data_IF_589298925187
#
_entry.id   IF_589298925187
#
_cell.length_a   1.000
_cell.length_b   1.000
_cell.length_c   1.000
_cell.angle_alpha   90.00
_cell.angle_beta   90.00
_cell.angle_gamma   90.00
#
_symmetry.space_group_name_H-M   'P 1'
#
loop_
_entity.id
_entity.type
_entity.pdbx_description
1 polymer ?
#
# COMPACT_ATOMS: atom_id res chain seq x y z
N UNK A 1 24.07 20.19 -19.89
CA UNK A 1 23.69 19.75 -18.87
C UNK A 1 24.03 18.63 -18.32
N UNK A 2 24.20 18.03 -17.07
CA UNK A 2 25.76 16.77 -16.78
C UNK A 2 25.41 15.53 -16.90
N UNK A 3 25.74 14.74 -17.38
CA UNK A 3 25.18 13.69 -17.29
C UNK A 3 24.43 12.44 -16.61
N UNK A 4 24.73 13.01 -15.01
CA UNK A 4 23.72 12.19 -13.85
C UNK A 4 22.45 12.74 -14.40
N UNK A 5 22.14 13.89 -14.29
CA UNK A 5 20.47 14.29 -14.42
C UNK A 5 19.81 13.72 -16.00
N UNK A 6 20.59 13.43 -16.82
CA UNK A 6 20.48 12.74 -17.92
C UNK A 6 20.08 11.14 -17.72
N UNK A 7 21.17 10.70 -17.23
CA UNK A 7 20.87 9.24 -16.27
C UNK A 7 19.20 9.56 -15.47
N UNK A 8 19.25 10.25 -14.52
CA UNK A 8 18.41 10.07 -13.60
C UNK A 8 17.03 10.39 -13.98
N UNK A 9 16.83 11.19 -15.12
CA UNK A 9 15.73 11.37 -16.14
C UNK A 9 14.94 10.15 -16.90
N UNK A 10 15.88 9.25 -17.26
CA UNK A 10 15.75 8.51 -18.26
C UNK A 10 14.95 7.20 -17.71
N UNK A 11 15.87 6.58 -16.16
CA UNK A 11 15.57 5.82 -15.35
C UNK A 11 14.06 6.13 -14.71
N UNK A 12 13.91 7.25 -14.45
CA UNK A 12 12.48 7.59 -13.70
C UNK A 12 11.41 7.87 -14.61
N UNK A 13 11.86 7.74 -16.36
CA UNK A 13 10.55 7.71 -17.85
C UNK A 13 10.71 5.99 -17.62
N UNK A 14 11.50 5.49 -17.71
CA UNK A 14 11.68 3.88 -17.78
C UNK A 14 10.64 3.09 -16.94
N UNK A 15 11.11 3.80 -15.78
CA UNK A 15 10.22 3.37 -14.76
C UNK A 15 8.77 3.48 -14.53
N UNK A 16 8.64 4.95 -15.10
CA UNK A 16 7.27 5.53 -15.13
C UNK A 16 6.15 5.04 -16.00
N UNK A 17 7.37 4.03 -16.98
CA UNK A 17 6.52 3.55 -18.31
C UNK A 17 5.83 2.36 -18.12
N UNK A 18 5.69 1.66 -16.76
CA UNK A 18 4.82 0.67 -17.05
C UNK A 18 4.56 0.95 -14.91
N UNK A 19 3.42 0.23 -14.59
CA UNK A 19 2.68 0.73 -13.68
C UNK A 19 3.51 -0.46 -12.48
N UNK A 20 3.78 -1.69 -13.02
CA UNK A 20 3.65 -2.83 -12.17
C UNK A 20 6.00 -2.51 -11.67
N UNK A 21 6.63 -1.91 -12.50
CA UNK A 21 7.94 -1.54 -12.73
C UNK A 21 8.52 -0.44 -11.05
N UNK A 22 7.28 0.66 -11.08
CA UNK A 22 7.70 1.52 -10.33
C UNK A 22 7.20 0.77 -8.77
N UNK A 23 5.59 0.28 -9.30
CA UNK A 23 5.54 -0.42 -8.35
C UNK A 23 5.69 -1.41 -7.24
N UNK A 24 6.30 -2.66 -7.69
CA UNK A 24 7.44 -3.41 -7.17
C UNK A 24 8.68 -3.12 -7.10
N UNK A 25 9.24 -2.09 -7.34
CA UNK A 25 10.41 -1.60 -6.68
C UNK A 25 9.79 -0.93 -5.35
N UNK A 26 8.71 -0.19 -5.66
CA UNK A 26 8.55 0.48 -3.60
C UNK A 26 8.21 -0.38 -2.91
N UNK A 27 7.66 -1.48 -3.29
CA UNK A 27 6.83 -2.54 -2.65
C UNK A 27 8.01 -3.74 -1.83
N UNK A 28 9.21 -3.73 -2.98
CA UNK A 28 10.60 -4.38 -2.33
C UNK A 28 10.72 -3.42 -1.91
N UNK A 29 11.39 -2.27 -1.69
CA UNK A 29 12.01 -1.62 -0.93
C UNK A 29 11.53 -1.40 0.48
N UNK A 30 10.13 -1.04 0.55
CA UNK A 30 9.32 -1.21 1.20
C UNK A 30 9.77 -2.74 2.77
N UNK A 31 9.70 -3.94 1.45
CA UNK A 31 9.61 -4.74 2.60
C UNK A 31 10.98 -5.39 3.31
N UNK A 32 11.83 -4.69 2.54
CA UNK A 32 13.02 -4.62 3.25
C UNK A 32 12.86 -3.74 4.30
N UNK A 33 12.53 -2.37 4.43
CA UNK A 33 12.71 -1.65 5.53
C UNK A 33 11.18 -2.21 7.02
N UNK A 34 10.37 -2.63 6.23
CA UNK A 34 9.53 -3.18 7.22
C UNK A 34 10.47 -4.36 7.88
N UNK A 35 11.12 -5.00 7.50
CA UNK A 35 12.05 -5.83 7.86
C UNK A 35 13.10 -5.74 8.78
N UNK A 36 13.80 -4.97 8.28
CA UNK A 36 14.77 -4.11 8.66
C UNK A 36 14.20 -3.38 10.10
N UNK A 37 13.13 -2.26 10.03
CA UNK A 37 12.64 -2.13 11.56
C UNK A 37 12.05 -3.07 12.17
N UNK A 38 11.89 -4.12 12.10
CA UNK A 38 11.29 -5.14 12.83
C UNK A 38 12.09 -6.07 13.40
N UNK A 39 13.43 -6.20 12.85
CA UNK A 39 14.13 -6.95 13.76
C UNK A 39 14.75 -5.91 14.50
N UNK A 40 15.09 -4.67 14.44
CA UNK A 40 15.04 -3.63 15.09
C UNK A 40 14.73 -3.15 16.23
N UNK A 41 13.29 -3.65 16.33
CA UNK A 41 12.46 -3.52 17.76
C UNK A 41 12.56 -4.65 18.71
N UNK A 42 12.37 -6.15 17.17
CA UNK A 42 12.65 -7.84 18.29
C UNK A 42 14.06 -7.79 18.95
N UNK A 43 15.61 -7.19 18.26
CA UNK A 43 16.44 -7.31 18.98
C UNK A 43 16.54 -6.15 20.12
N UNK A 44 15.88 -5.36 20.24
CA UNK A 44 15.85 -4.40 21.64
C UNK A 44 15.30 -4.72 22.47
N UNK A 45 14.04 -5.80 22.24
CA UNK A 45 13.24 -6.01 23.67
C UNK A 45 13.60 -7.50 23.83
N UNK A 46 14.43 -8.33 23.05
CA UNK A 46 14.46 -9.76 23.28
C UNK A 46 15.80 -9.75 24.11
N UNK A 47 16.97 -9.18 23.13
CA UNK A 47 18.60 -9.23 23.40
C UNK A 47 18.44 -8.31 24.49
N UNK A 48 18.12 -6.90 24.82
CA UNK A 48 18.76 -5.72 25.22
C UNK A 48 19.59 -5.04 24.82
N UNK A 49 20.30 -5.24 23.39
CA UNK A 49 21.06 -4.29 22.83
C UNK A 49 21.07 -3.14 22.82
N UNK A 50 20.23 -2.45 22.82
CA UNK A 50 19.90 -0.80 22.71
C UNK A 50 18.28 -0.73 24.12
N UNK A 51 18.50 0.69 24.65
CA UNK A 51 17.69 1.23 25.24
C UNK A 51 16.19 0.60 24.71
N UNK A 52 14.96 0.52 25.39
CA UNK A 52 13.63 0.33 25.04
C UNK A 52 13.19 1.59 24.33
N UNK A 53 13.17 1.42 22.83
CA UNK A 53 12.86 2.37 22.22
C UNK A 53 11.44 3.05 22.00
N UNK A 54 10.52 3.72 22.63
CA UNK A 54 9.26 4.33 22.87
C UNK A 54 8.43 4.27 21.36
N UNK A 55 8.22 3.53 21.18
CA UNK A 55 7.17 3.49 19.63
C UNK A 55 5.78 4.28 19.90
N UNK A 56 5.13 5.11 18.96
CA UNK A 56 3.80 6.06 19.61
C UNK A 56 2.78 5.21 19.38
N UNK A 57 2.93 4.07 18.69
CA UNK A 57 1.83 2.66 18.72
C UNK A 57 2.38 1.47 19.15
N UNK A 58 1.86 0.40 19.60
CA UNK A 58 2.30 -0.77 20.18
C UNK A 58 3.08 -1.38 18.51
N UNK A 59 4.42 -2.04 18.49
CA UNK A 59 4.77 -2.39 16.91
C UNK A 59 4.69 -3.55 17.32
N UNK A 60 4.10 -4.22 17.44
CA UNK A 60 3.03 -5.71 16.74
C UNK A 60 2.20 -5.09 15.99
N UNK A 61 1.11 -3.97 16.31
CA UNK A 61 0.34 -3.63 15.34
C UNK A 61 0.85 -2.65 14.43
N UNK A 62 2.03 -1.65 14.60
CA UNK A 62 2.88 -1.24 13.48
C UNK A 62 3.25 -2.04 12.64
N UNK A 63 3.71 -3.24 13.21
CA UNK A 63 4.26 -4.08 11.87
C UNK A 63 3.21 -4.63 10.81
N UNK A 64 1.99 -5.40 11.91
CA UNK A 64 1.06 -5.68 10.81
C UNK A 64 0.56 -4.89 9.62
N UNK A 65 0.38 -3.27 10.28
CA UNK A 65 -0.04 -2.26 9.32
C UNK A 65 1.17 -2.35 8.22
N UNK A 66 2.46 -1.87 8.30
CA UNK A 66 3.37 -1.76 7.43
C UNK A 66 3.28 -3.26 6.35
N UNK A 67 2.76 -4.55 6.83
CA UNK A 67 2.85 -5.76 6.26
C UNK A 67 1.79 -5.85 5.07
N UNK A 68 0.67 -5.68 6.00
CA UNK A 68 -0.31 -5.67 5.00
C UNK A 68 -0.88 -4.68 4.27
N UNK A 69 -1.32 -3.58 4.91
CA UNK A 69 -1.49 -2.29 4.51
C UNK A 69 -0.01 -1.01 4.03
N UNK A 70 1.01 -1.57 4.77
CA UNK A 70 1.99 -0.43 3.61
C UNK A 70 2.62 -1.08 2.75
N UNK A 71 2.68 -2.93 2.72
CA UNK A 71 3.72 -3.31 1.76
C UNK A 71 2.56 -3.96 0.46
N UNK A 72 1.48 -4.85 0.58
CA UNK A 72 1.08 -5.19 -0.37
C UNK A 72 0.39 -4.50 -1.06
N UNK A 73 -0.34 -3.32 -1.10
CA UNK A 73 -0.95 -2.08 -2.33
C UNK A 73 -0.04 -1.92 -3.03
N UNK A 74 1.79 -1.82 -3.02
CA UNK A 74 2.11 -1.83 -3.76
C UNK A 74 2.39 -2.89 -4.78
N UNK A 75 2.20 -3.93 -4.20
CA UNK A 75 2.08 -5.16 -5.50
C UNK A 75 0.51 -5.37 -6.47
N UNK A 76 -0.36 -5.18 -5.35
CA UNK A 76 -1.70 -5.08 -5.59
C UNK A 76 -2.49 -3.82 -6.53
N UNK A 77 -1.62 -2.83 -6.40
CA UNK A 77 -1.72 -1.88 -7.75
C UNK A 77 -1.07 -2.05 -8.49
N UNK A 78 0.23 -2.51 -8.57
CA UNK A 78 1.15 -2.82 -9.58
C UNK A 78 1.13 -3.59 -10.76
N UNK A 79 0.29 -4.65 -10.05
CA UNK A 79 -0.69 -5.77 -10.85
C UNK A 79 -1.36 -5.61 -11.33
N UNK A 80 -2.64 -4.91 -11.00
CA UNK A 80 -3.91 -4.51 -11.21
C UNK A 80 -4.30 -3.37 -12.29
N UNK A 81 -3.06 -2.48 -12.56
CA UNK A 81 -3.36 -1.52 -13.83
C UNK A 81 -2.43 -2.11 -14.50
N UNK A 82 -1.60 -2.81 -14.96
CA UNK A 82 -1.23 -3.54 -15.99
C UNK A 82 -2.28 -4.64 -16.06
N UNK A 83 -2.89 -5.56 -15.23
CA UNK A 83 -3.88 -6.77 -15.44
C UNK A 83 -5.08 -6.41 -16.16
N UNK A 84 -5.48 -5.49 -15.49
CA UNK A 84 -6.86 -4.96 -15.46
C UNK A 84 -7.66 -4.66 -17.24
N UNK A 85 -6.73 -3.30 -17.64
CA UNK A 85 -6.92 -3.01 -19.02
C UNK A 85 -6.68 -3.96 -20.02
N UNK A 86 -5.50 -4.96 -19.80
CA UNK A 86 -5.54 -6.39 -20.92
C UNK A 86 -5.86 -7.21 -20.91
N UNK A 87 -6.83 -7.53 -19.82
CA UNK A 87 -7.93 -8.64 -19.43
C UNK A 87 -9.00 -8.22 -19.81
N UNK A 88 -9.60 -7.12 -19.80
CA UNK A 88 -11.02 -6.21 -20.32
C UNK A 88 -10.86 -5.75 -21.74
N UNK A 89 -9.60 -5.96 -22.17
CA UNK A 89 -9.18 -5.25 -23.54
C UNK A 89 -10.01 -3.84 -23.42
N UNK A 90 -9.74 -3.29 -22.67
CA UNK A 90 -10.02 -1.27 -22.42
C UNK A 90 -8.81 -0.77 -22.59
N UNK A 91 -8.44 0.36 -23.03
CA UNK A 91 -8.04 1.61 -23.00
C UNK A 91 -7.07 1.22 -21.73
N UNK A 92 -5.47 1.84 -22.02
CA UNK A 92 -4.40 1.49 -20.88
C UNK A 92 -5.10 3.05 -20.05
N UNK A 93 -4.52 2.71 -18.68
CA UNK A 93 -4.75 3.54 -17.91
C UNK A 93 -3.50 4.46 -17.66
N UNK A 94 -4.04 6.19 -18.33
CA UNK A 94 -3.37 6.72 -17.89
C UNK A 94 -1.97 6.86 -16.95
N UNK A 95 -0.80 7.66 -17.60
CA UNK A 95 0.20 7.34 -16.57
C UNK A 95 0.47 8.23 -15.06
N UNK A 96 -0.54 9.28 -15.47
CA UNK A 96 -0.61 10.23 -14.01
C UNK A 96 -1.43 9.81 -12.90
N UNK A 97 -2.16 8.72 -13.46
CA UNK A 97 -3.44 7.99 -12.34
C UNK A 97 -2.28 6.94 -11.50
N UNK A 98 -1.59 6.22 -12.12
CA UNK A 98 -0.64 5.40 -10.94
C UNK A 98 0.55 6.11 -10.56
N UNK A 99 1.00 6.70 -11.32
CA UNK A 99 2.30 8.03 -10.19
C UNK A 99 1.64 8.20 -9.29
N UNK A 100 0.40 8.87 -9.26
CA UNK A 100 -0.31 9.68 -8.40
C UNK A 100 -0.43 8.47 -6.94
N UNK A 101 -1.07 7.77 -7.85
CA UNK A 101 -1.32 6.59 -6.80
C UNK A 101 -0.42 5.91 -5.90
N UNK A 102 0.81 5.77 -6.49
CA UNK A 102 2.05 5.92 -6.39
C UNK A 102 2.52 6.55 -4.88
N UNK A 103 3.04 7.82 -5.24
CA UNK A 103 3.55 9.01 -4.53
C UNK A 103 2.49 8.72 -3.18
N UNK A 104 1.17 8.46 -3.53
CA UNK A 104 0.42 9.24 -2.29
C UNK A 104 0.61 7.55 -1.05
N UNK A 105 0.45 6.44 -1.84
CA UNK A 105 0.97 5.24 -1.19
C UNK A 105 2.61 5.95 -0.59
N UNK A 106 3.19 5.60 -1.37
CA UNK A 106 4.72 6.15 -0.76
C UNK A 106 4.74 6.99 -0.08
N UNK A 107 4.34 7.84 -0.23
CA UNK A 107 4.54 9.27 0.87
C UNK A 107 3.87 8.91 2.32
N UNK A 108 2.99 7.85 2.04
CA UNK A 108 1.95 7.37 3.67
C UNK A 108 2.84 6.34 4.18
N UNK A 109 3.32 6.02 3.32
CA UNK A 109 4.59 4.97 3.86
C UNK A 109 5.50 5.13 4.81
N UNK A 110 5.93 6.50 4.01
CA UNK A 110 7.80 7.15 4.84
C UNK A 110 6.73 7.73 5.77
N UNK A 111 5.83 8.81 5.90
CA UNK A 111 5.18 9.55 6.74
C UNK A 111 4.85 8.06 8.38
N UNK A 112 4.65 7.33 7.77
CA UNK A 112 4.05 5.90 8.74
C UNK A 112 5.66 5.57 10.15
N UNK A 113 6.60 5.35 9.17
CA UNK A 113 7.61 5.31 9.85
C UNK A 113 8.19 6.48 11.10
N UNK A 114 8.03 7.51 9.95
CA UNK A 114 8.13 9.04 10.78
C UNK A 114 7.10 9.25 11.73
N UNK A 115 6.04 8.88 11.66
CA UNK A 115 5.18 9.00 12.88
C UNK A 115 5.26 7.55 14.05
N UNK A 116 6.05 6.72 13.66
CA UNK A 116 6.37 5.71 14.44
C UNK A 116 7.32 6.44 15.40
N UNK A 117 7.84 7.13 15.34
CA UNK A 117 8.94 8.07 15.88
C UNK A 117 9.07 9.11 16.65
N UNK A 118 8.20 9.93 16.18
CA UNK A 118 7.51 11.48 16.72
C UNK A 118 6.84 11.66 16.77
N UNK A 119 5.10 11.23 16.40
CA UNK A 119 3.64 11.61 17.48
C UNK A 119 2.97 10.83 16.42
N UNK A 120 1.65 10.48 16.57
CA UNK A 120 0.08 10.38 16.41
C UNK A 120 -0.16 10.84 15.44
N UNK A 121 -0.33 12.42 15.17
CA UNK A 121 -0.69 12.82 14.06
C UNK A 121 -0.22 12.68 13.09
N UNK A 122 1.29 12.28 12.80
CA UNK A 122 2.07 12.34 11.72
C UNK A 122 1.14 10.54 11.12
N UNK A 123 1.27 9.80 12.36
CA UNK A 123 0.62 8.70 11.75
C UNK A 123 -1.27 8.70 11.27
N UNK A 124 -1.69 9.50 11.61
CA UNK A 124 -3.35 10.36 10.97
C UNK A 124 -3.30 10.44 9.55
N UNK A 125 -2.18 11.61 9.77
CA UNK A 125 -1.82 11.47 7.81
C UNK A 125 -1.38 11.01 7.09
N UNK A 126 -0.49 9.54 7.51
CA UNK A 126 0.21 8.91 7.00
C UNK A 126 -0.68 8.05 6.94
N UNK A 127 -1.65 7.60 6.83
CA UNK A 127 -2.80 6.63 6.80
C UNK A 127 -3.61 7.55 5.98
N UNK A 128 -4.08 8.76 6.36
CA UNK A 128 -4.63 9.65 5.45
C UNK A 128 -4.35 9.31 3.91
N UNK A 129 -2.64 9.69 3.92
CA UNK A 129 -1.96 9.90 2.66
C UNK A 129 -2.16 8.64 1.59
N UNK A 130 -2.19 7.33 2.89
CA UNK A 130 -2.27 5.89 2.33
C UNK A 130 -3.60 5.64 1.72
N UNK A 131 -4.55 6.18 2.40
CA UNK A 131 -6.06 6.25 1.63
C UNK A 131 -6.23 6.98 0.54
N UNK A 132 -5.93 7.91 0.34
CA UNK A 132 -5.97 9.13 -0.77
C UNK A 132 -5.51 8.14 -1.62
N UNK A 133 -4.14 7.59 -1.70
CA UNK A 133 -3.69 6.58 -2.78
C UNK A 133 -4.67 5.66 -3.29
N UNK A 134 -4.69 5.11 -2.20
CA UNK A 134 -5.76 3.66 -2.75
C UNK A 134 -6.89 3.81 -3.26
N UNK A 135 -7.89 5.29 -2.58
CA UNK A 135 -9.00 5.61 -2.78
C UNK A 135 -8.60 6.01 -4.78
N UNK A 136 -7.94 6.73 -5.19
CA UNK A 136 -7.65 6.98 -6.53
C UNK A 136 -6.96 6.03 -7.60
N UNK A 137 -6.26 4.70 -6.87
CA UNK A 137 -6.03 3.66 -7.65
C UNK A 137 -7.39 2.71 -7.85
N UNK A 138 -8.45 2.71 -6.73
CA UNK A 138 -9.15 1.89 -6.97
C UNK A 138 -10.28 2.72 -7.44
N UNK A 139 -10.84 3.72 -8.03
CA UNK A 139 -11.12 4.70 -8.70
C UNK A 139 -11.11 4.49 -9.91
N UNK A 140 -9.56 4.48 -10.85
CA UNK A 140 -9.32 4.20 -11.65
C UNK A 140 -9.55 2.86 -12.39
N UNK A 141 -9.72 1.87 -11.52
CA UNK A 141 -9.51 0.58 -11.98
C UNK A 141 -11.56 0.24 -11.73
N UNK A 142 -11.83 0.82 -10.92
CA UNK A 142 -13.87 0.34 -11.28
C UNK A 142 -14.25 1.19 -12.04
N UNK A 143 -13.53 2.34 -12.34
CA UNK A 143 -13.93 3.11 -13.99
C UNK A 143 -13.92 2.17 -15.08
N UNK A 144 -12.88 1.96 -15.05
CA UNK A 144 -12.76 -0.04 -16.19
C UNK A 144 -13.28 -0.54 -16.37
N UNK A 145 -14.02 -1.42 -15.11
CA UNK A 145 -14.87 -2.29 -15.01
C UNK A 145 -16.23 -1.94 -14.97
N UNK A 146 -16.32 -0.79 -14.91
CA UNK A 146 -17.78 -0.10 -15.43
C UNK A 146 -18.18 -0.25 -16.37
N UNK A 147 -17.03 0.38 -17.42
CA UNK A 147 -17.18 0.42 -18.82
C UNK A 147 -16.90 -1.08 -19.70
N UNK A 148 -16.28 -1.44 -19.33
CA UNK A 148 -16.29 -3.33 -19.38
C UNK A 148 -17.83 -4.25 -20.38
N UNK A 149 -17.09 -4.48 -21.36
CA UNK A 149 -18.32 -5.77 -21.62
C UNK A 149 -17.66 -7.38 -21.56
N UNK A 150 -16.46 -7.29 -21.23
CA UNK A 150 -15.92 -8.61 -21.54
C UNK A 150 -16.94 -9.16 -20.23
N UNK A 151 -17.08 -11.13 -20.81
CA UNK A 151 -17.04 -12.01 -19.76
C UNK A 151 -16.19 -12.15 -18.73
N UNK A 152 -14.99 -11.90 -18.70
CA UNK A 152 -13.82 -11.51 -17.39
C UNK A 152 -14.40 -10.60 -16.52
N UNK A 153 -15.30 -10.01 -16.53
CA UNK A 153 -15.94 -8.42 -15.81
C UNK A 153 -16.50 -9.48 -14.80
N UNK A 154 -16.92 -10.65 -14.51
CA UNK A 154 -17.49 -11.29 -13.10
C UNK A 154 -16.24 -11.16 -12.49
N UNK A 155 -15.01 -11.88 -12.37
CA UNK A 155 -13.79 -12.18 -12.21
C UNK A 155 -12.94 -10.96 -11.59
N UNK A 156 -13.27 -10.08 -12.49
CA UNK A 156 -12.35 -8.79 -11.82
C UNK A 156 -13.37 -7.95 -11.17
N UNK A 157 -14.46 -8.21 -11.11
CA UNK A 157 -15.30 -7.60 -9.64
C UNK A 157 -14.97 -8.31 -8.42
N UNK A 158 -14.84 -9.53 -8.70
CA UNK A 158 -14.13 -10.30 -7.47
C UNK A 158 -13.01 -9.69 -6.83
N UNK A 159 -11.91 -9.24 -7.75
CA UNK A 159 -11.23 -8.32 -7.47
C UNK A 159 -11.20 -6.80 -6.82
N UNK A 160 -11.97 -6.22 -7.66
CA UNK A 160 -12.58 -5.06 -7.35
C UNK A 160 -13.05 -5.38 -5.43
N UNK A 161 -13.98 -5.81 -5.68
CA UNK A 161 -14.21 -6.42 -4.07
C UNK A 161 -13.41 -5.99 -3.00
N UNK A 162 -11.94 -7.12 -3.32
CA UNK A 162 -10.97 -7.44 -2.79
C UNK A 162 -10.09 -6.04 -2.31
N UNK A 163 -10.12 -4.81 -3.34
CA UNK A 163 -9.75 -3.50 -3.36
C UNK A 163 -10.46 -2.84 -2.53
N UNK A 164 -11.95 -2.98 -2.41
CA UNK A 164 -12.57 -2.44 -1.70
C UNK A 164 -12.43 -2.86 0.12
N UNK A 165 -12.55 -4.12 0.31
CA UNK A 165 -12.27 -4.48 1.44
C UNK A 165 -11.37 -4.13 2.01
N UNK A 166 -9.98 -3.72 1.00
CA UNK A 166 -8.22 -3.44 2.00
C UNK A 166 -8.72 -2.32 2.15
N UNK A 167 -9.19 -1.06 1.51
CA UNK A 167 -9.62 0.47 1.76
C UNK A 167 -10.24 0.74 3.46
N UNK A 168 -11.31 -0.35 3.55
CA UNK A 168 -12.60 -0.45 4.28
C UNK A 168 -11.34 -1.23 5.83
N UNK A 169 -10.37 -2.00 5.22
CA UNK A 169 -9.39 -2.28 6.50
C UNK A 169 -8.42 -0.96 7.01
N UNK A 170 -7.97 -0.26 6.16
CA UNK A 170 -6.97 0.84 6.15
C UNK A 170 -7.67 1.89 6.85
N UNK A 171 -9.15 2.20 6.54
CA UNK A 171 -9.89 2.91 7.32
C UNK A 171 -10.01 2.62 8.43
N UNK A 172 -10.35 1.27 8.87
CA UNK A 172 -10.61 0.94 10.44
C UNK A 172 -9.39 1.11 10.64
N UNK A 173 -8.10 1.24 10.75
CA UNK A 173 -7.03 1.37 11.20
C UNK A 173 -6.81 2.63 11.35
N UNK A 174 -7.00 3.60 10.55
CA UNK A 174 -7.51 5.46 11.01
C UNK A 174 -8.44 5.55 12.19
N UNK A 175 -9.08 5.14 12.16
CA UNK A 175 -10.55 4.76 13.34
C UNK A 175 -9.95 4.72 14.39
N UNK A 176 -9.53 3.39 14.54
CA UNK A 176 -8.23 2.95 15.97
C UNK A 176 -7.62 3.95 16.16
N UNK A 177 -6.73 4.48 15.29
CA UNK A 177 -5.67 5.53 15.96
C UNK A 177 -6.44 6.70 16.47
N UNK A 178 -7.51 7.31 15.54
CA UNK A 178 -8.44 8.02 16.14
C UNK A 178 -8.97 8.24 17.94
N UNK A 179 -10.13 7.35 17.22
CA UNK A 179 -10.77 7.07 18.54
C UNK A 179 -10.23 5.71 19.98
N UNK A 180 -9.03 5.48 19.36
CA UNK A 180 -8.40 4.26 20.54
C UNK A 180 -9.62 3.17 20.52
N UNK A 181 -10.15 2.73 19.72
CA UNK A 181 -11.08 1.71 19.88
C UNK A 181 -10.65 0.35 19.20
N UNK A 182 -10.38 -0.80 20.49
CA UNK A 182 -9.88 -2.06 20.04
C UNK A 182 -10.89 -2.69 19.21
N UNK A 183 -12.49 -2.32 18.86
CA UNK A 183 -13.18 -2.72 18.03
C UNK A 183 -12.26 -2.54 16.45
N UNK A 184 -12.02 -1.33 16.08
CA UNK A 184 -11.83 -0.83 14.67
C UNK A 184 -10.57 -1.36 14.37
N UNK A 185 -9.40 -1.68 15.42
CA UNK A 185 -8.13 -2.26 15.01
C UNK A 185 -8.62 -3.89 14.89
N UNK A 186 -9.35 -5.10 15.74
CA UNK A 186 -9.78 -5.79 15.36
C UNK A 186 -10.45 -6.22 13.94
N UNK A 187 -11.61 -4.92 13.29
CA UNK A 187 -11.60 -4.86 11.95
C UNK A 187 -10.75 -4.90 10.84
N UNK A 188 -9.72 -4.11 11.73
CA UNK A 188 -8.72 -3.90 10.65
C UNK A 188 -7.73 -5.06 10.73
N UNK A 189 -6.97 -6.16 11.83
CA UNK A 189 -6.93 -7.34 11.59
C UNK A 189 -7.51 -7.95 10.58
N UNK A 190 -8.68 -8.32 11.08
CA UNK A 190 -9.39 -9.79 10.30
C UNK A 190 -9.44 -9.28 9.27
N UNK A 191 -9.77 -7.67 8.55
CA UNK A 191 -9.68 -8.03 7.34
C UNK A 191 -8.52 -7.89 6.35
N UNK A 192 -7.31 -7.20 7.11
CA UNK A 192 -6.30 -7.57 6.67
C UNK A 192 -5.84 -9.21 6.22
N UNK A 193 -5.93 -9.92 7.36
CA UNK A 193 -5.38 -11.58 6.65
C UNK A 193 -6.37 -12.08 6.10
N UNK A 194 -7.72 -11.87 6.06
CA UNK A 194 -8.46 -12.42 4.91
C UNK A 194 -8.04 -11.91 3.88
N UNK A 195 -7.93 -10.55 3.58
CA UNK A 195 -7.37 -10.37 2.33
C UNK A 195 -6.12 -10.75 1.74
N UNK A 196 -5.12 -10.95 2.62
CA UNK A 196 -4.13 -11.87 2.30
C UNK A 196 -4.23 -13.16 2.30
N UNK A 197 -5.16 -13.70 2.47
CA UNK A 197 -5.75 -15.34 2.02
C UNK A 197 -6.43 -15.05 1.12
N UNK A 198 -6.99 -14.34 0.80
CA UNK A 198 -7.75 -14.69 -0.76
C UNK A 198 -7.13 -14.06 -1.98
N UNK A 199 -6.02 -13.35 -1.83
CA UNK A 199 -4.93 -13.03 -3.20
C UNK A 199 -4.65 -13.83 -3.77
N UNK A 200 -3.89 -14.93 -3.25
CA UNK A 200 -3.30 -15.99 -3.88
C UNK A 200 -4.27 -17.02 -4.75
N UNK A 201 -6.14 -16.87 -4.00
CA UNK A 201 -6.80 -17.89 -4.96
C UNK A 201 -7.39 -17.31 -6.31
N UNK A 202 -7.24 -15.81 -6.44
CA UNK A 202 -7.73 -14.87 -7.86
C UNK A 202 -7.01 -14.97 -8.98
N UNK A 203 -5.77 -15.67 -8.83
CA UNK A 203 -4.66 -16.19 -9.94
C UNK A 203 -4.64 -17.73 -9.99
#
# INVERSE_FOLDING_TARGET
MPVTIKFFFGTWKTLGSAPHRLFFLGGACQGIAAMLWWLLDLSGRFRGFYPFFFWTIPPVWAHAYLMIYGFFPFFIFGFLFTFFPNWLDAEKIPSWHYLITFFAIGTGTVLFYTGLLFSKNILLLSVLSLLSGWGIGAFSLFRILLQARSPEKIHLSLMALFVVSGAVGVLSFFLWLFMNNLFWLNVARVVGIWLSRFFPMLF
#
